data_IF_992063545743
#
_entry.id   IF_992063545743
#
_cell.length_a   1.000
_cell.length_b   1.000
_cell.length_c   1.000
_cell.angle_alpha   90.00
_cell.angle_beta   90.00
_cell.angle_gamma   90.00
#
_symmetry.space_group_name_H-M   'P 1'
#
loop_
_entity.id
_entity.type
_entity.pdbx_description
1 polymer ?
#
# COMPACT_ATOMS: atom_id res chain seq x y z
N UNK A 1 16.77 4.19 -9.93
CA UNK A 1 15.29 4.48 -10.21
C UNK A 1 14.90 4.33 -8.86
N UNK A 2 14.00 3.03 -8.93
CA UNK A 2 13.78 3.13 -7.59
C UNK A 2 14.02 2.97 -6.24
N UNK A 3 15.47 2.86 -6.39
CA UNK A 3 16.36 3.30 -5.00
C UNK A 3 16.10 4.84 -4.89
N UNK A 4 17.08 5.80 -5.84
CA UNK A 4 16.59 6.75 -5.71
C UNK A 4 15.41 7.59 -5.55
N UNK A 5 14.60 6.87 -5.79
CA UNK A 5 12.90 7.14 -5.72
C UNK A 5 13.09 7.27 -3.99
N UNK A 6 12.51 6.26 -3.35
CA UNK A 6 13.13 5.68 -2.26
C UNK A 6 14.02 6.87 -1.26
N UNK A 7 15.23 6.77 -1.66
CA UNK A 7 15.80 7.96 -0.93
C UNK A 7 15.55 9.26 -0.81
N UNK A 8 14.88 9.50 -2.34
CA UNK A 8 14.09 11.21 -2.51
C UNK A 8 12.97 11.37 -1.63
N UNK A 9 12.37 10.57 -0.96
CA UNK A 9 11.44 10.39 0.08
C UNK A 9 12.08 10.73 1.22
N UNK A 10 12.71 10.11 1.84
CA UNK A 10 13.17 9.47 3.01
C UNK A 10 14.26 10.82 3.05
N UNK A 11 15.34 11.38 2.41
CA UNK A 11 15.70 12.54 2.32
C UNK A 11 15.71 13.78 1.45
N UNK A 12 15.07 14.55 1.77
CA UNK A 12 15.04 15.65 0.35
C UNK A 12 15.96 16.73 0.17
N UNK A 13 17.34 16.46 0.76
CA UNK A 13 18.26 17.16 0.23
C UNK A 13 18.81 17.17 -1.23
N UNK A 14 19.27 18.25 -1.30
CA UNK A 14 19.95 18.55 -3.26
C UNK A 14 20.10 17.93 -3.93
N UNK A 15 21.58 16.74 -3.07
CA UNK A 15 22.02 15.73 -3.75
C UNK A 15 21.09 14.25 -3.75
N UNK A 16 19.79 14.17 -3.15
CA UNK A 16 19.23 12.89 -3.03
C UNK A 16 18.24 13.72 -4.53
N UNK A 17 17.74 14.80 -4.35
CA UNK A 17 17.05 14.91 -5.46
C UNK A 17 17.66 15.16 -7.09
N UNK A 18 19.09 15.85 -7.06
CA UNK A 18 20.00 15.30 -8.17
C UNK A 18 20.03 14.07 -8.82
N UNK A 19 20.47 13.28 -7.55
CA UNK A 19 20.51 11.83 -8.06
C UNK A 19 19.55 11.45 -8.39
N UNK A 20 17.78 11.83 -7.85
CA UNK A 20 16.57 10.96 -8.61
C UNK A 20 17.08 11.19 -10.18
N UNK A 21 17.00 12.61 -10.41
CA UNK A 21 16.37 13.01 -11.66
C UNK A 21 17.40 13.07 -12.59
N UNK A 22 18.95 12.72 -12.13
CA UNK A 22 19.91 12.52 -13.03
C UNK A 22 19.71 11.19 -13.48
N UNK A 23 19.19 10.08 -12.60
CA UNK A 23 18.75 8.77 -13.09
C UNK A 23 17.66 9.10 -14.13
N UNK A 24 16.59 9.69 -13.60
CA UNK A 24 15.61 9.71 -14.56
C UNK A 24 16.34 10.06 -16.23
N UNK A 25 16.56 11.04 -16.27
CA UNK A 25 17.50 11.66 -17.29
C UNK A 25 18.35 10.64 -17.88
N UNK A 26 18.96 9.68 -17.50
CA UNK A 26 19.80 8.64 -17.57
C UNK A 26 18.94 7.44 -18.74
N UNK A 27 17.84 7.34 -18.04
CA UNK A 27 16.59 6.27 -18.47
C UNK A 27 15.95 7.08 -19.48
N UNK A 28 15.43 7.98 -19.49
CA UNK A 28 14.44 8.72 -20.77
C UNK A 28 15.30 8.98 -21.75
N UNK A 29 16.90 8.50 -22.15
CA UNK A 29 17.82 8.77 -22.51
C UNK A 29 18.25 7.32 -23.20
N UNK A 30 18.05 6.42 -22.23
CA UNK A 30 18.49 4.89 -22.89
C UNK A 30 17.73 4.75 -24.31
N UNK A 31 18.79 3.56 -25.04
CA UNK A 31 18.10 2.92 -26.69
C UNK A 31 17.44 1.64 -25.63
N UNK A 32 17.16 1.29 -24.53
CA UNK A 32 16.44 0.29 -23.80
C UNK A 32 15.36 0.41 -24.45
N UNK A 33 14.38 1.40 -24.84
CA UNK A 33 12.94 1.45 -25.26
C UNK A 33 12.87 1.95 -27.07
N UNK A 34 13.47 0.81 -27.68
CA UNK A 34 13.29 0.72 -29.03
C UNK A 34 12.21 1.47 -29.57
N UNK A 35 11.01 1.32 -29.01
CA UNK A 35 9.69 1.36 -29.28
C UNK A 35 9.38 2.91 -29.03
N UNK A 36 10.07 3.78 -27.86
CA UNK A 36 9.76 5.14 -26.69
C UNK A 36 7.90 4.85 -26.35
N UNK A 37 7.60 3.65 -25.75
CA UNK A 37 6.63 3.54 -25.10
C UNK A 37 6.87 4.33 -24.00
N UNK A 38 7.97 4.46 -23.20
CA UNK A 38 7.88 5.08 -21.62
C UNK A 38 7.90 6.73 -21.59
N UNK A 39 7.20 7.39 -21.23
CA UNK A 39 7.10 8.73 -21.56
C UNK A 39 7.47 9.15 -19.87
N UNK A 40 8.39 9.49 -19.71
CA UNK A 40 9.06 10.08 -18.73
C UNK A 40 8.91 11.91 -18.55
N UNK A 41 8.45 12.09 -19.57
CA UNK A 41 8.21 13.80 -19.56
C UNK A 41 7.36 14.84 -18.39
N UNK A 42 6.44 14.12 -17.79
CA UNK A 42 5.50 14.38 -16.96
C UNK A 42 6.97 14.33 -15.40
N UNK A 43 7.60 13.17 -15.21
CA UNK A 43 8.58 13.07 -13.94
C UNK A 43 9.41 14.34 -14.39
N UNK A 44 10.23 14.48 -15.83
CA UNK A 44 11.02 15.59 -15.95
C UNK A 44 11.02 16.77 -15.76
N UNK A 45 9.05 17.15 -15.60
CA UNK A 45 8.81 18.40 -15.55
C UNK A 45 8.63 18.78 -14.50
N UNK A 46 8.41 17.58 -13.80
CA UNK A 46 8.51 18.14 -12.54
C UNK A 46 9.68 18.53 -11.52
N UNK A 47 10.46 18.22 -12.12
CA UNK A 47 11.87 18.95 -11.51
C UNK A 47 12.29 20.24 -11.13
N UNK A 48 11.41 20.89 -11.61
CA UNK A 48 11.52 22.72 -11.15
C UNK A 48 10.76 22.78 -10.24
N UNK A 49 9.44 22.09 -9.66
CA UNK A 49 9.02 22.42 -8.59
C UNK A 49 8.61 21.08 -7.57
N UNK A 50 9.98 20.02 -7.67
CA UNK A 50 9.93 18.88 -6.35
C UNK A 50 10.00 19.20 -5.15
N UNK A 51 10.62 20.20 -5.01
CA UNK A 51 10.79 20.78 -3.53
C UNK A 51 9.46 20.98 -3.05
N UNK A 52 8.35 21.92 -3.30
CA UNK A 52 6.99 22.09 -3.42
C UNK A 52 6.19 20.84 -3.08
N UNK A 53 6.29 19.98 -4.01
CA UNK A 53 5.62 18.68 -4.01
C UNK A 53 6.55 17.73 -2.98
N UNK A 54 7.59 17.57 -2.75
CA UNK A 54 8.43 17.26 -1.61
C UNK A 54 7.93 17.93 0.25
N UNK A 55 7.45 18.92 -0.38
CA UNK A 55 7.38 19.33 1.44
C UNK A 55 6.56 18.80 2.03
N UNK A 56 5.28 18.49 1.67
CA UNK A 56 4.04 17.98 2.29
C UNK A 56 4.66 15.95 2.49
N UNK A 57 5.37 15.60 2.02
CA UNK A 57 5.20 14.36 2.29
C UNK A 57 6.52 13.70 3.30
N UNK A 58 5.84 13.09 4.19
CA UNK A 58 6.89 12.29 5.23
C UNK A 58 7.80 11.41 4.77
N UNK A 59 8.71 11.60 5.68
CA UNK A 59 9.81 9.96 5.34
C UNK A 59 9.18 8.70 5.00
N UNK A 60 8.35 8.68 6.02
CA UNK A 60 7.54 7.49 6.08
C UNK A 60 6.24 6.74 5.37
N UNK A 61 6.52 8.29 4.21
CA UNK A 61 5.38 8.04 3.54
C UNK A 61 5.10 6.81 2.64
N UNK A 62 6.28 6.16 2.30
CA UNK A 62 6.51 5.11 1.39
C UNK A 62 6.54 3.73 2.59
N UNK A 63 6.31 3.89 3.66
CA UNK A 63 5.95 2.57 4.49
C UNK A 63 4.99 1.77 4.35
N UNK A 64 5.27 0.48 4.08
CA UNK A 64 4.24 -0.34 3.47
C UNK A 64 2.82 -0.55 4.72
N UNK A 65 3.56 -0.75 5.98
CA UNK A 65 2.56 -0.87 7.10
C UNK A 65 1.34 0.02 7.09
N UNK A 66 1.62 1.12 6.49
CA UNK A 66 0.23 2.36 6.18
C UNK A 66 -0.53 1.63 5.11
N UNK A 67 0.39 1.11 3.57
CA UNK A 67 -1.22 0.35 2.78
C UNK A 67 -1.17 -1.26 3.74
N UNK A 68 -0.62 -1.78 4.44
CA UNK A 68 -0.80 -2.89 5.16
C UNK A 68 -2.11 -2.94 6.03
N UNK A 69 -2.47 -2.14 6.60
CA UNK A 69 -3.64 -1.81 7.32
C UNK A 69 -4.74 -1.17 6.67
N UNK A 70 -4.55 -0.82 5.56
CA UNK A 70 -5.64 -0.30 5.20
C UNK A 70 -6.54 -1.41 3.94
N UNK A 71 -5.82 -2.34 3.52
CA UNK A 71 -6.01 -3.23 3.01
C UNK A 71 -6.55 -4.48 3.70
N UNK A 72 -5.90 -4.67 4.96
CA UNK A 72 -6.30 -5.25 5.90
C UNK A 72 -8.01 -4.81 6.19
N UNK A 73 -7.38 -3.94 6.78
CA UNK A 73 -9.09 -3.21 6.94
C UNK A 73 -10.19 -3.22 5.75
N UNK A 74 -10.15 -3.12 4.86
CA UNK A 74 -10.87 -3.21 3.35
C UNK A 74 -11.24 -4.88 3.61
N UNK A 75 -10.38 -5.71 3.13
CA UNK A 75 -10.54 -7.05 3.49
C UNK A 75 -11.93 -7.47 4.35
N UNK A 76 -11.42 -7.37 5.33
CA UNK A 76 -12.19 -7.53 6.68
C UNK A 76 -13.12 -6.79 6.93
N UNK A 77 -13.59 -5.74 6.34
CA UNK A 77 -14.99 -5.32 6.03
C UNK A 77 -16.10 -5.64 5.01
N UNK A 78 -14.97 -6.22 3.87
CA UNK A 78 -16.10 -6.96 3.18
C UNK A 78 -16.51 -8.18 4.05
N UNK A 79 -15.74 -9.05 4.62
CA UNK A 79 -16.10 -10.33 5.09
C UNK A 79 -17.01 -10.04 6.29
N UNK A 80 -16.79 -9.19 7.07
CA UNK A 80 -17.56 -9.08 7.81
C UNK A 80 -19.20 -7.67 7.66
N UNK A 81 -20.62 -8.31 7.87
CA UNK A 81 -21.53 -7.22 8.19
C UNK A 81 -21.65 -6.08 9.09
N UNK A 82 -20.73 -6.44 10.10
CA UNK A 82 -20.89 -4.87 10.70
C UNK A 82 -19.34 -4.69 11.29
N UNK A 83 -19.09 -3.30 11.67
CA UNK A 83 -18.20 -2.58 12.27
C UNK A 83 -17.82 -3.17 13.31
N UNK A 84 -16.11 -3.41 13.16
CA UNK A 84 -14.92 -3.84 13.95
C UNK A 84 -14.23 -3.38 14.73
N UNK A 85 -13.03 -4.20 15.34
CA UNK A 85 -11.98 -3.62 15.91
C UNK A 85 -10.75 -4.58 15.78
N UNK A 86 -9.65 -3.45 15.45
CA UNK A 86 -8.71 -4.01 14.77
C UNK A 86 -7.58 -3.70 16.08
N UNK A 87 -6.78 -5.25 16.67
CA UNK A 87 -6.14 -5.49 17.42
C UNK A 87 -4.70 -5.25 16.69
N UNK A 88 -3.74 -4.69 17.51
CA UNK A 88 -2.21 -4.55 16.46
C UNK A 88 -1.08 -4.92 17.38
N UNK A 89 0.35 -5.54 17.04
CA UNK A 89 1.14 -5.47 18.00
C UNK A 89 1.63 -4.25 17.93
N UNK A 90 2.94 -3.69 18.99
CA UNK A 90 3.70 -2.81 19.11
C UNK A 90 4.01 -2.26 17.90
N UNK A 91 3.94 -1.49 17.00
CA UNK A 91 4.42 -0.42 16.36
C UNK A 91 4.62 0.87 16.27
N UNK A 92 5.32 1.51 16.52
CA UNK A 92 6.28 2.66 15.97
C UNK A 92 5.56 3.52 14.87
N UNK A 93 5.95 2.79 13.66
CA UNK A 93 5.08 2.90 12.68
C UNK A 93 3.60 3.54 11.98
N UNK A 94 2.95 2.22 13.09
CA UNK A 94 2.00 2.69 12.99
C UNK A 94 0.77 3.44 13.80
N UNK A 95 1.53 3.64 14.88
CA UNK A 95 1.20 4.35 16.17
C UNK A 95 1.22 6.20 15.48
N UNK A 96 2.23 6.08 14.84
CA UNK A 96 2.58 7.36 14.28
C UNK A 96 1.55 7.30 12.77
N UNK A 97 0.61 6.72 12.58
CA UNK A 97 0.21 7.34 11.04
C UNK A 97 -1.30 6.52 11.37
N UNK A 98 -1.46 6.31 12.98
CA UNK A 98 -2.89 6.02 13.24
C UNK A 98 -4.08 7.36 13.03
N UNK A 99 -3.12 8.67 13.30
CA UNK A 99 -4.24 9.92 13.04
C UNK A 99 -4.53 10.24 11.53
N UNK A 100 -3.45 9.61 10.84
CA UNK A 100 -3.88 9.64 8.96
C UNK A 100 -4.78 8.30 8.84
N UNK A 101 -4.82 6.88 9.53
CA UNK A 101 -5.96 5.92 9.24
C UNK A 101 -7.39 6.21 9.57
N UNK A 102 -7.56 6.98 10.98
CA UNK A 102 -8.39 7.49 11.53
C UNK A 102 -9.23 8.82 10.55
N UNK A 103 -8.94 9.05 9.72
CA UNK A 103 -9.84 10.21 9.27
C UNK A 103 -10.70 9.11 7.90
N UNK A 104 -10.21 7.78 7.97
CA UNK A 104 -11.28 7.13 6.78
C UNK A 104 -12.10 6.21 7.71
N UNK A 105 -11.87 6.15 8.62
CA UNK A 105 -13.17 5.07 9.74
C UNK A 105 -14.21 5.84 10.41
N UNK A 106 -14.62 7.33 9.97
CA UNK A 106 -15.63 7.64 10.84
C UNK A 106 -16.75 7.94 9.85
N UNK A 107 -17.71 6.99 10.52
CA UNK A 107 -18.88 6.71 9.81
C UNK A 107 -19.96 7.63 9.55
N UNK A 108 -19.44 8.30 9.81
CA UNK A 108 -20.23 10.43 9.34
C UNK A 108 -19.78 11.20 8.42
N UNK A 109 -18.93 10.56 7.67
CA UNK A 109 -18.04 10.96 6.70
C UNK A 109 -18.65 10.36 5.32
N UNK A 110 -19.09 11.17 4.13
CA UNK A 110 -19.10 11.19 3.21
C UNK A 110 -18.95 9.66 2.44
N UNK A 111 -20.14 9.09 2.25
CA UNK A 111 -19.22 7.68 1.42
C UNK A 111 -19.30 7.93 -0.22
N UNK A 112 -18.21 6.73 0.15
CA UNK A 112 -17.23 6.74 -1.41
C UNK A 112 -16.97 5.40 -1.97
N UNK A 113 -17.40 5.04 -3.23
CA UNK A 113 -16.71 4.09 -3.63
C UNK A 113 -16.19 4.26 -5.10
N UNK A 114 -14.37 4.14 -4.86
CA UNK A 114 -13.78 4.44 -6.28
C UNK A 114 -12.35 3.21 -6.34
N UNK A 115 -12.31 3.62 -7.73
CA UNK A 115 -11.38 2.61 -8.36
C UNK A 115 -11.65 1.75 -9.32
N UNK A 116 -11.13 1.01 -10.10
CA UNK A 116 -11.32 -0.01 -11.03
C UNK A 116 -11.23 -1.20 -10.84
N UNK A 117 -12.08 -1.84 -11.73
CA UNK A 117 -12.17 -3.64 -11.79
C UNK A 117 -12.59 -4.14 -10.10
N UNK A 118 -11.89 -5.32 -9.84
CA UNK A 118 -11.74 -5.35 -8.17
C UNK A 118 -11.07 -5.13 -6.95
N UNK A 119 -10.29 -3.66 -8.10
CA UNK A 119 -9.34 -2.65 -6.79
C UNK A 119 -10.87 -1.42 -6.52
N UNK A 120 -11.88 -1.89 -5.65
CA UNK A 120 -12.79 -0.73 -5.24
C UNK A 120 -12.41 -0.33 -4.27
N UNK A 121 -12.29 0.91 -3.60
CA UNK A 121 -12.45 1.18 -2.23
C UNK A 121 -13.27 1.73 -1.66
N UNK A 122 -13.72 1.49 -0.98
CA UNK A 122 -14.96 1.62 -0.15
C UNK A 122 -14.71 2.39 1.48
N UNK A 123 -15.18 3.65 1.35
CA UNK A 123 -15.31 4.66 2.39
C UNK A 123 -16.30 5.28 3.26
N UNK A 124 -16.87 5.68 4.30
CA UNK A 124 -15.44 5.19 5.11
C UNK A 124 -15.78 3.83 5.39
N UNK A 125 -14.48 3.54 6.51
CA UNK A 125 -13.59 1.73 6.55
C UNK A 125 -14.75 1.38 7.52
N UNK A 126 -15.02 0.18 7.72
CA UNK A 126 -16.02 -0.33 8.90
C UNK A 126 -15.02 -0.49 10.22
N UNK A 127 -13.93 -0.22 10.62
CA UNK A 127 -12.64 -0.03 11.64
C UNK A 127 -13.48 0.83 12.35
N UNK A 128 -14.18 0.83 13.60
CA UNK A 128 -14.45 1.18 14.50
C UNK A 128 -13.35 1.98 15.80
N UNK A 129 -12.06 1.23 15.57
CA UNK A 129 -10.89 1.33 16.63
C UNK A 129 -9.79 0.49 16.38
N UNK A 130 -8.42 1.43 16.49
CA UNK A 130 -7.73 0.39 16.57
C UNK A 130 -6.94 0.38 17.67
N UNK A 131 -7.03 -0.89 18.59
CA UNK A 131 -6.09 -0.94 19.69
C UNK A 131 -4.50 -1.60 19.70
N UNK A 132 -3.70 -0.96 20.24
CA UNK A 132 -1.95 -1.12 20.06
C UNK A 132 -1.82 -2.15 21.14
N UNK A 133 -1.44 -3.29 21.12
CA UNK A 133 -0.95 -3.94 22.59
C UNK A 133 0.19 -4.83 22.36
N UNK A 134 0.68 -5.39 23.39
CA UNK A 134 1.91 -5.64 23.44
C UNK A 134 1.53 -7.38 23.36
N UNK A 135 2.39 -7.97 22.41
CA UNK A 135 2.09 -9.19 21.97
C UNK A 135 2.10 -10.22 22.65
N UNK A 136 3.22 -9.95 23.72
CA UNK A 136 3.39 -11.06 25.13
C UNK A 136 1.95 -11.26 25.86
N UNK A 137 0.51 -10.39 25.95
CA UNK A 137 -0.30 -10.30 26.62
C UNK A 137 -1.71 -10.64 25.94
N UNK A 138 -1.44 -10.86 24.95
CA UNK A 138 -2.53 -10.95 23.66
C UNK A 138 -2.65 -12.20 23.01
N UNK A 139 -2.93 -12.91 23.42
CA UNK A 139 -3.03 -14.69 22.07
C UNK A 139 -3.44 -14.26 21.39
N UNK A 140 -4.31 -13.49 21.04
CA UNK A 140 -4.87 -12.96 19.37
C UNK A 140 -3.98 -12.90 18.25
N UNK A 141 -2.77 -11.81 19.32
CA UNK A 141 -1.58 -11.07 18.17
C UNK A 141 -0.90 -12.33 17.79
N UNK A 142 -0.40 -13.72 19.08
CA UNK A 142 0.69 -14.69 19.69
C UNK A 142 0.30 -15.43 17.86
N UNK A 143 -1.28 -16.43 18.24
CA UNK A 143 -1.82 -16.46 16.89
C UNK A 143 -1.02 -15.92 15.46
N UNK A 144 -1.52 -14.69 15.22
CA UNK A 144 -1.14 -13.91 14.05
C UNK A 144 -0.01 -13.96 13.73
N UNK A 145 0.91 -13.71 14.46
CA UNK A 145 2.83 -13.66 14.31
C UNK A 145 3.07 -15.08 13.88
N UNK A 146 2.40 -16.46 14.64
CA UNK A 146 3.10 -17.58 14.22
C UNK A 146 2.28 -17.98 12.67
N UNK A 147 1.04 -17.60 12.36
CA UNK A 147 0.48 -17.44 10.81
C UNK A 147 1.52 -16.85 10.05
N UNK A 148 1.47 -15.69 10.11
CA UNK A 148 2.59 -14.61 9.48
C UNK A 148 3.57 -15.41 9.38
N UNK A 149 4.52 -15.93 10.24
CA UNK A 149 5.95 -16.40 10.49
C UNK A 149 5.75 -17.30 9.82
N UNK A 150 4.74 -18.08 9.84
CA UNK A 150 4.90 -19.80 9.19
C UNK A 150 4.58 -19.53 7.50
N UNK A 151 3.48 -18.23 6.94
CA UNK A 151 3.76 -17.85 5.43
C UNK A 151 4.96 -17.42 5.26
N UNK A 152 5.88 -16.53 6.02
CA UNK A 152 6.95 -16.23 5.65
C UNK A 152 8.09 -17.22 5.47
N UNK A 153 7.86 -17.48 6.21
CA UNK A 153 8.75 -19.47 6.09
C UNK A 153 8.76 -20.22 4.45
N UNK A 154 6.84 -20.35 4.37
CA UNK A 154 6.32 -20.89 3.36
C UNK A 154 7.30 -19.91 1.86
N UNK A 155 7.01 -18.96 1.74
CA UNK A 155 6.89 -18.19 0.66
C UNK A 155 8.81 -17.66 0.48
N UNK A 156 9.11 -17.79 1.46
CA UNK A 156 11.17 -17.83 1.53
C UNK A 156 11.38 -19.26 0.81
N UNK A 157 10.72 -20.25 1.04
CA UNK A 157 11.58 -21.36 0.62
C UNK A 157 11.07 -21.76 -1.00
N UNK A 158 9.76 -20.66 -1.66
CA UNK A 158 9.23 -20.60 -2.58
C UNK A 158 10.35 -19.83 -3.68
N UNK A 159 11.01 -18.74 -3.18
CA UNK A 159 12.18 -17.98 -3.65
C UNK A 159 13.34 -18.57 -3.65
N UNK A 160 13.69 -19.32 -2.75
CA UNK A 160 15.17 -19.58 -2.55
C UNK A 160 15.37 -21.47 -3.60
N UNK A 161 14.12 -21.75 -3.61
CA UNK A 161 13.84 -23.12 -4.52
C UNK A 161 13.87 -24.17 -3.82
N UNK A 162 14.13 -24.00 -2.13
CA UNK A 162 14.68 -25.03 -1.17
C UNK A 162 12.97 -25.78 -0.68
N UNK A 163 12.06 -26.40 -1.77
CA UNK A 163 11.21 -27.14 -1.28
C UNK A 163 11.21 -28.25 -1.10
N UNK A 164 11.94 -28.71 -0.16
CA UNK A 164 11.90 -30.19 0.16
C UNK A 164 12.05 -30.33 1.46
N UNK A 165 11.81 -29.49 2.45
CA UNK A 165 12.00 -29.37 3.65
C UNK A 165 10.49 -29.61 4.32
N UNK A 166 10.50 -31.06 5.85
CA UNK A 166 9.12 -31.33 6.18
C UNK A 166 8.43 -30.57 6.50
N UNK A 167 8.59 -29.36 7.02
CA UNK A 167 7.75 -28.06 7.65
C UNK A 167 7.15 -27.08 5.84
N UNK A 168 7.91 -27.49 4.89
CA UNK A 168 7.15 -26.31 3.71
C UNK A 168 6.39 -27.81 3.44
N UNK A 169 6.50 -28.83 2.99
CA UNK A 169 5.87 -29.92 2.74
C UNK A 169 4.37 -29.99 3.71
N UNK A 170 4.23 -29.78 4.77
CA UNK A 170 3.37 -29.60 6.08
C UNK A 170 2.45 -28.74 5.58
N UNK A 171 3.01 -27.19 5.63
CA UNK A 171 2.31 -26.28 5.03
C UNK A 171 1.79 -25.82 4.39
N UNK A 172 2.06 -26.69 2.58
CA UNK A 172 1.47 -27.10 1.38
C UNK A 172 0.41 -27.77 1.59
N UNK A 173 0.88 -28.31 2.16
CA UNK A 173 -0.46 -29.98 2.31
C UNK A 173 -2.09 -29.09 2.83
N UNK A 174 -1.62 -28.18 3.38
CA UNK A 174 -2.88 -27.28 4.44
C UNK A 174 -3.51 -25.94 3.74
N UNK A 175 -2.57 -25.92 2.55
CA UNK A 175 -2.61 -24.85 1.44
C UNK A 175 -2.53 -23.54 2.26
N UNK A 176 -1.59 -23.44 2.56
CA UNK A 176 -1.36 -21.89 3.66
C UNK A 176 -0.98 -20.75 3.02
N UNK A 177 -1.05 -20.94 1.46
CA UNK A 177 -0.98 -20.21 0.29
C UNK A 177 -2.45 -19.06 0.28
N UNK A 178 -3.57 -19.86 0.35
CA UNK A 178 -4.92 -19.47 0.26
C UNK A 178 -5.46 -18.56 1.15
N UNK A 179 -4.33 -18.16 2.74
CA UNK A 179 -4.55 -17.51 3.47
C UNK A 179 -4.08 -15.77 2.87
N UNK A 180 -3.36 -15.90 1.75
CA UNK A 180 -2.26 -14.36 1.10
C UNK A 180 -3.67 -14.48 0.16
N UNK A 181 -4.14 -12.87 0.84
CA UNK A 181 -5.09 -12.10 -0.21
C UNK A 181 -4.35 -10.55 -0.54
N UNK A 182 -4.80 -10.59 -1.43
CA UNK A 182 -4.25 -9.01 -2.25
C UNK A 182 -2.60 -8.93 -2.28
N UNK A 183 -1.89 -10.23 -2.48
CA UNK A 183 -0.28 -10.07 -2.52
C UNK A 183 0.49 -9.52 -3.07
N UNK A 184 1.44 -9.05 -3.31
CA UNK A 184 2.60 -8.26 -3.68
C UNK A 184 3.17 -8.93 -4.20
N UNK A 185 3.46 -9.61 -5.32
CA UNK A 185 4.78 -10.64 -5.78
C UNK A 185 5.72 -10.34 -6.54
N UNK A 186 6.89 -10.20 -6.18
CA UNK A 186 7.52 -9.30 -7.68
C UNK A 186 7.63 -10.45 -8.88
N UNK A 187 7.37 -9.34 -9.93
CA UNK A 187 7.54 -10.39 -11.54
C UNK A 187 8.39 -9.50 -12.83
N UNK A 188 9.21 -10.23 -13.13
CA UNK A 188 9.94 -9.60 -14.25
C UNK A 188 9.43 -9.04 -15.08
N UNK A 189 8.46 -9.17 -15.63
CA UNK A 189 7.23 -8.76 -16.84
C UNK A 189 5.75 -8.79 -16.73
N UNK A 190 5.17 -8.07 -16.91
CA UNK A 190 3.59 -7.98 -16.57
C UNK A 190 2.71 -7.18 -17.61
N UNK A 191 1.91 -7.60 -18.10
CA UNK A 191 0.63 -7.21 -18.79
C UNK A 191 -0.67 -6.93 -18.22
N UNK A 192 -1.22 -5.82 -18.25
CA UNK A 192 -2.77 -5.23 -17.65
C UNK A 192 -3.32 -6.74 -17.60
N UNK A 193 -3.57 -7.47 -18.69
CA UNK A 193 -4.15 -8.65 -18.68
C UNK A 193 -3.99 -10.13 -17.54
N UNK A 194 -2.31 -9.92 -17.82
CA UNK A 194 -2.17 -11.46 -16.64
C UNK A 194 -3.07 -10.94 -15.07
N UNK A 195 -3.14 -9.51 -14.93
CA UNK A 195 -3.23 -9.16 -13.45
C UNK A 195 -4.98 -9.07 -13.50
N UNK A 196 -5.78 -9.79 -14.54
CA UNK A 196 -7.17 -10.03 -14.39
C UNK A 196 -7.83 -8.57 -14.82
N UNK A 197 -7.00 -7.54 -15.24
CA UNK A 197 -7.92 -6.08 -15.46
C UNK A 197 -8.22 -6.35 -16.55
N UNK A 198 -9.66 -6.83 -16.81
CA UNK A 198 -10.52 -7.06 -17.61
C UNK A 198 -11.20 -5.48 -18.52
N UNK A 199 -11.76 -4.52 -17.53
CA UNK A 199 -12.11 -2.97 -17.68
C UNK A 199 -11.34 -1.94 -17.76
N UNK A 200 -10.50 -1.41 -18.13
CA UNK A 200 -10.36 -0.13 -17.75
C UNK A 200 -11.48 1.04 -16.79
N UNK A 201 -12.69 0.81 -17.95
CA UNK A 201 -13.93 1.55 -17.43
C UNK A 201 -14.57 1.15 -16.10
N UNK A 202 -14.62 1.45 -15.42
CA UNK A 202 -15.73 0.83 -14.16
C UNK A 202 -16.39 2.24 -13.88
N UNK A 203 -17.84 1.56 -13.48
CA UNK A 203 -18.64 3.24 -12.85
C UNK A 203 -18.16 3.86 -12.07
N UNK A 204 -17.05 3.46 -11.46
CA UNK A 204 -16.48 3.70 -10.14
C UNK A 204 -14.76 4.57 -10.64
N UNK A 205 -14.67 4.04 -12.37
CA UNK A 205 -13.49 4.74 -12.78
C UNK A 205 -12.48 6.34 -12.94
N UNK A 206 -12.74 6.55 -12.09
CA UNK A 206 -12.55 7.68 -11.67
C UNK A 206 -11.06 7.51 -10.46
N UNK A 207 -9.79 8.46 -11.07
CA UNK A 207 -8.75 8.48 -10.16
C UNK A 207 -8.35 8.47 -8.73
N UNK A 208 -8.21 7.07 -8.05
CA UNK A 208 -8.17 6.94 -6.69
C UNK A 208 -7.68 8.11 -5.65
N UNK A 209 -6.51 8.56 -6.62
CA UNK A 209 -5.85 10.24 -5.69
C UNK A 209 -6.70 11.15 -6.05
N UNK A 210 -7.64 11.32 -6.71
CA UNK A 210 -8.00 12.46 -6.74
C UNK A 210 -9.33 12.54 -6.41
N UNK A 211 -10.21 10.80 -6.14
CA UNK A 211 -11.33 11.23 -5.16
C UNK A 211 -10.62 11.38 -3.66
N UNK A 212 -9.61 10.16 -3.22
CA UNK A 212 -9.06 10.40 -1.91
C UNK A 212 -8.69 11.86 -1.29
N UNK A 213 -8.10 12.83 -2.52
CA UNK A 213 -8.05 14.33 -1.97
C UNK A 213 -9.23 14.77 -1.67
N UNK A 214 -10.03 14.93 -2.62
CA UNK A 214 -11.58 14.93 -2.15
C UNK A 214 -12.47 14.79 -1.38
N UNK A 215 -12.23 13.51 -1.18
CA UNK A 215 -12.69 13.01 0.11
C UNK A 215 -11.98 13.95 1.33
N UNK A 216 -10.47 13.55 1.72
CA UNK A 216 -10.11 14.91 2.37
C UNK A 216 -10.23 15.87 2.94
N UNK A 217 -9.93 16.71 1.85
CA UNK A 217 -10.76 18.04 1.76
C UNK A 217 -12.20 18.41 2.17
N UNK A 218 -13.53 17.43 1.83
CA UNK A 218 -14.27 17.28 2.27
C UNK A 218 -14.07 17.46 3.71
N UNK A 219 -13.69 16.33 4.40
CA UNK A 219 -13.80 16.18 5.91
C UNK A 219 -13.21 17.31 6.53
N UNK A 220 -12.15 17.43 6.22
CA UNK A 220 -11.53 19.15 6.44
C UNK A 220 -12.50 20.04 6.76
N UNK A 221 -13.00 20.50 5.95
CA UNK A 221 -14.04 21.29 6.12
C UNK A 221 -15.47 21.28 6.65
N UNK A 222 -15.64 20.21 7.28
CA UNK A 222 -16.62 19.67 8.42
C UNK A 222 -16.15 19.79 9.35
N UNK A 223 -15.03 19.75 9.86
CA UNK A 223 -14.30 19.87 11.10
C UNK A 223 -13.77 21.47 11.30
N UNK A 224 -13.60 21.94 10.44
CA UNK A 224 -13.45 23.19 10.36
C UNK A 224 -14.09 24.38 10.12
N UNK A 225 -15.74 23.71 10.29
CA UNK A 225 -16.76 24.90 10.18
C UNK A 225 -17.03 24.87 11.93
N UNK A 226 -16.04 25.82 12.62
CA UNK A 226 -16.31 26.62 14.18
C UNK A 226 -15.87 27.86 14.10
#
# INVERSE_FOLDING_TARGET
>A
MLSDFIELVKDKSDENIESFYSTVRRIAASPLDLNKQLDFSWIKGSESDVKDHLEHLDRRSLDPVQSGIFTHAQYWGEEFDNSFNIIHDESNTLEQSLDYFNKYTDPSSMKIMVGSDDRIIKLPLKVQKVDIKNSRLISQIQVSDMIAGAIAYYLKQIITGQRSEKLWNELDSIEIGDLLTHMVWPEMKFTTQQYGIKKLDSVHGVNIADEIATYQMNQARKYNRF
#
